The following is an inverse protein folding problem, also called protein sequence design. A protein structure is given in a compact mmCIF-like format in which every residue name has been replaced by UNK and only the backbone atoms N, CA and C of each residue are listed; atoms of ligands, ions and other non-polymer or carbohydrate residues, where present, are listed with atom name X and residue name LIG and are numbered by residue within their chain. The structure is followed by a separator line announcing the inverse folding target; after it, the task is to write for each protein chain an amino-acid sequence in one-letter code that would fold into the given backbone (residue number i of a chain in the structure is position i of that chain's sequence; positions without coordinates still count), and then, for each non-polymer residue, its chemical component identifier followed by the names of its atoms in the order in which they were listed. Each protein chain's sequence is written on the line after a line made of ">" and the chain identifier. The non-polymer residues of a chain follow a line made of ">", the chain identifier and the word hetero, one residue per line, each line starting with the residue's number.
data_IF_104666938255
#
_entry.id   IF_104666938255
#
_cell.length_a   1.000
_cell.length_b   1.000
_cell.length_c   1.000
_cell.angle_alpha   90.00
_cell.angle_beta   90.00
_cell.angle_gamma   90.00
#
_symmetry.space_group_name_H-M   'P 1'
#
loop_
_entity.id
_entity.type
_entity.pdbx_description
1 polymer ?
#
# COMPACT_ATOMS: atom_id res chain seq x y z
N UNK A 1 18.81 2.73 6.92
CA UNK A 1 18.68 1.24 6.08
C UNK A 1 18.25 1.00 5.05
N UNK A 2 18.88 -0.17 4.44
CA UNK A 2 18.40 -0.17 2.86
C UNK A 2 16.95 -0.70 2.69
N UNK A 3 16.27 -1.21 3.32
CA UNK A 3 14.91 -1.66 3.36
C UNK A 3 13.99 -1.73 4.69
N UNK A 4 12.83 -1.54 4.70
CA UNK A 4 12.19 -1.18 5.91
C UNK A 4 11.50 -2.81 6.39
N UNK A 5 11.38 -2.38 7.95
CA UNK A 5 11.86 -3.97 8.46
C UNK A 5 10.17 -4.09 7.95
N UNK A 6 9.18 -3.53 8.22
CA UNK A 6 7.94 -4.56 7.11
C UNK A 6 8.05 -4.87 6.53
N UNK A 7 8.69 -4.67 5.66
CA UNK A 7 8.98 -5.50 4.28
C UNK A 7 9.68 -6.82 4.29
N UNK A 8 11.12 -7.09 5.40
CA UNK A 8 11.39 -7.82 5.31
C UNK A 8 10.61 -8.99 6.66
N UNK A 9 9.87 -8.24 7.05
CA UNK A 9 9.24 -9.31 8.08
C UNK A 9 7.60 -8.57 8.08
N UNK A 10 7.05 -9.19 6.76
CA UNK A 10 5.43 -8.58 6.53
C UNK A 10 4.58 -9.04 7.33
N UNK A 11 4.64 -10.43 8.05
CA UNK A 11 4.02 -10.69 9.01
C UNK A 11 4.07 -10.59 10.21
N UNK A 12 5.18 -10.28 10.63
CA UNK A 12 5.52 -9.68 12.16
C UNK A 12 4.49 -8.01 12.42
N UNK A 13 3.51 -8.49 13.17
CA UNK A 13 2.09 -7.16 13.39
C UNK A 13 2.69 -6.67 14.95
N UNK A 14 3.37 -7.15 15.95
CA UNK A 14 3.81 -7.01 17.04
C UNK A 14 5.52 -7.38 16.74
N UNK A 15 6.08 -6.26 17.29
CA UNK A 15 7.42 -6.11 17.61
C UNK A 15 8.05 -5.69 19.06
N UNK A 16 9.30 -5.71 19.84
CA UNK A 16 9.80 -5.67 20.75
C UNK A 16 10.85 -5.16 20.72
N UNK A 17 11.19 -3.49 20.42
CA UNK A 17 12.10 -2.94 19.74
C UNK A 17 12.60 -1.84 21.30
N UNK A 18 13.57 -1.55 20.77
CA UNK A 18 14.30 -0.03 21.26
C UNK A 18 13.78 0.91 21.01
N UNK A 19 13.67 2.11 22.20
CA UNK A 19 13.49 3.65 21.59
C UNK A 19 15.00 4.19 21.41
N UNK A 20 15.11 4.62 20.36
CA UNK A 20 15.94 5.33 19.84
C UNK A 20 16.57 6.74 20.30
N UNK A 21 15.38 7.31 19.96
CA UNK A 21 14.62 8.77 20.47
C UNK A 21 13.49 8.97 21.36
N UNK A 22 13.54 9.86 21.70
CA UNK A 22 11.97 10.48 21.80
C UNK A 22 11.81 11.68 22.04
N UNK A 23 10.61 12.44 21.82
CA UNK A 23 10.46 14.19 22.08
C UNK A 23 8.67 14.04 22.97
N UNK A 24 8.41 15.46 23.68
CA UNK A 24 6.63 14.88 23.78
C UNK A 24 5.63 14.57 22.34
N UNK A 25 5.31 13.66 22.56
CA UNK A 25 4.44 12.82 21.29
C UNK A 25 4.72 11.95 20.48
N UNK A 26 5.92 11.97 19.98
CA UNK A 26 6.98 11.59 19.35
C UNK A 26 8.17 10.29 20.01
N UNK A 27 7.95 9.09 18.93
CA UNK A 27 9.37 8.04 19.25
C UNK A 27 10.01 7.56 17.75
N UNK A 28 10.93 7.68 18.32
CA UNK A 28 11.92 7.24 17.07
C UNK A 28 12.40 5.40 17.47
N UNK A 29 12.13 4.42 16.83
CA UNK A 29 12.14 2.98 17.01
C UNK A 29 13.13 2.16 16.50
N UNK A 30 13.84 1.74 16.79
CA UNK A 30 14.97 0.81 16.09
C UNK A 30 14.52 -0.04 15.19
N UNK A 31 13.28 -0.80 15.74
CA UNK A 31 13.00 -1.35 14.49
C UNK A 31 11.13 -1.26 14.45
N UNK A 32 10.84 -0.64 13.40
CA UNK A 32 9.48 -0.17 13.40
C UNK A 32 8.50 -1.05 12.28
N UNK A 33 7.65 -2.16 13.01
CA UNK A 33 6.43 -2.80 12.16
C UNK A 33 5.65 -2.10 11.08
N UNK A 34 5.58 -0.43 11.49
CA UNK A 34 4.67 0.31 10.95
C UNK A 34 4.69 0.59 9.47
N UNK A 35 3.78 0.71 8.56
CA UNK A 35 3.83 1.30 7.26
C UNK A 35 3.19 2.56 7.47
N UNK A 36 4.13 3.84 7.09
CA UNK A 36 3.69 5.10 7.16
C UNK A 36 2.96 6.07 6.74
N UNK A 37 2.56 5.33 5.71
CA UNK A 37 1.69 5.71 4.65
C UNK A 37 2.19 6.07 2.80
N UNK A 38 1.66 6.51 2.10
CA UNK A 38 2.35 6.63 0.48
C UNK A 38 1.90 5.66 -0.15
N UNK A 39 2.04 5.66 -1.46
CA UNK A 39 1.32 5.22 -2.59
C UNK A 39 -0.01 5.27 -2.58
N UNK A 40 -0.72 6.42 -2.07
CA UNK A 40 -2.89 5.90 -1.96
C UNK A 40 -2.95 5.24 -0.70
N UNK A 41 -2.08 3.83 -0.33
CA UNK A 41 -2.19 3.62 1.05
C UNK A 41 -2.29 4.58 2.17
N UNK A 42 -3.43 3.87 3.55
CA UNK A 42 -3.01 4.56 4.29
C UNK A 42 -2.15 4.29 5.17
N UNK A 43 -1.23 5.35 6.43
CA UNK A 43 -0.70 5.31 7.41
C UNK A 43 -1.11 3.88 8.54
N UNK A 44 -0.51 2.84 8.84
CA UNK A 44 -0.78 2.11 10.17
C UNK A 44 -0.98 3.25 11.00
N UNK A 45 -2.27 2.11 12.21
CA UNK A 45 -2.36 2.40 13.33
C UNK A 45 -2.58 1.21 14.41
N UNK A 46 -2.08 1.59 15.67
CA UNK A 46 -1.70 0.42 16.84
C UNK A 46 -1.70 1.04 17.87
N UNK A 47 -0.51 0.48 18.64
CA UNK A 47 0.11 0.74 20.19
C UNK A 47 1.37 0.97 19.97
N UNK A 48 1.80 1.46 20.94
CA UNK A 48 3.27 1.45 21.55
C UNK A 48 2.79 0.92 23.38
N UNK A 49 3.89 -0.08 23.64
CA UNK A 49 2.96 -0.22 25.25
C UNK A 49 4.64 -0.56 25.47
N UNK A 50 4.90 -0.38 27.10
CA UNK A 50 6.05 -0.75 27.86
C UNK A 50 5.56 -1.08 29.32
N UNK A 51 6.62 -1.14 29.85
CA UNK A 51 6.20 -1.76 31.45
C UNK A 51 5.29 -0.61 32.46
N UNK A 52 5.25 0.32 32.20
CA UNK A 52 4.56 1.45 32.72
C UNK A 52 2.82 1.76 31.95
N UNK A 53 2.64 1.65 30.72
CA UNK A 53 1.53 1.84 30.20
C UNK A 53 1.79 1.41 28.82
N UNK A 54 0.44 1.88 28.22
CA UNK A 54 0.30 1.88 26.54
C UNK A 54 -0.07 3.73 25.94
N UNK A 55 0.52 3.48 24.78
CA UNK A 55 -0.45 4.39 23.75
C UNK A 55 -0.67 4.25 22.53
N UNK A 56 -1.59 5.15 21.71
CA UNK A 56 -2.15 4.99 20.52
C UNK A 56 -0.49 5.69 19.53
N UNK A 57 -0.57 4.54 18.37
CA UNK A 57 -0.07 5.35 17.38
C UNK A 57 -0.49 5.94 16.33
N UNK A 58 -0.76 7.27 16.22
CA UNK A 58 -2.05 8.26 15.59
C UNK A 58 -1.67 8.91 14.13
N UNK A 59 0.21 8.11 13.82
CA UNK A 59 0.85 9.35 12.83
C UNK A 59 2.10 8.91 12.55
N UNK A 60 2.59 9.45 11.53
CA UNK A 60 3.96 9.79 11.33
C UNK A 60 4.41 10.65 10.79
N UNK A 61 5.82 11.08 11.07
CA UNK A 61 6.68 12.01 11.11
C UNK A 61 7.71 11.80 10.30
N UNK A 62 8.21 12.37 8.98
CA UNK A 62 9.44 12.15 9.04
C UNK A 62 10.18 13.22 9.31
N UNK A 63 11.59 13.21 10.41
CA UNK A 63 12.69 13.90 11.39
C UNK A 63 13.98 13.55 10.35
N UNK A 64 14.26 14.29 10.11
CA UNK A 64 16.37 13.92 9.78
C UNK A 64 16.14 12.46 8.63
N UNK A 65 15.22 12.48 7.75
CA UNK A 65 15.25 11.15 6.64
C UNK A 65 15.11 10.00 7.78
N UNK A 66 14.72 9.81 8.86
CA UNK A 66 13.86 8.92 9.93
C UNK A 66 12.45 9.38 9.73
N UNK A 67 11.94 8.11 9.93
CA UNK A 67 10.03 8.07 10.33
C UNK A 67 10.04 8.18 12.27
N UNK A 68 9.27 8.90 12.32
CA UNK A 68 9.18 9.21 14.12
C UNK A 68 7.69 8.49 13.85
N UNK A 69 7.22 7.90 14.90
CA UNK A 69 5.81 7.70 15.44
C UNK A 69 5.07 8.93 15.87
N UNK A 70 4.12 9.27 15.73
CA UNK A 70 3.54 10.10 16.51
C UNK A 70 2.16 9.73 17.36
N UNK A 71 2.37 10.00 18.81
CA UNK A 71 1.48 9.41 19.86
C UNK A 71 0.67 10.62 20.29
N UNK A 72 -0.80 9.45 20.82
CA UNK A 72 -1.80 9.89 20.95
C UNK A 72 -1.79 10.88 22.16
N UNK A 73 -0.77 10.81 23.02
CA UNK A 73 -0.10 11.13 24.10
C UNK A 73 1.21 12.24 24.15
N UNK A 74 1.21 13.02 25.02
CA UNK A 74 2.75 14.00 24.70
C UNK A 74 3.59 13.08 25.74
N UNK A 75 3.69 11.57 25.72
CA UNK A 75 5.25 11.25 26.22
C UNK A 75 6.33 11.10 26.10
N UNK A 76 7.49 10.69 26.57
CA UNK A 76 8.90 10.63 26.05
C UNK A 76 9.03 8.84 26.71
N UNK A 77 8.54 7.94 25.56
CA UNK A 77 8.75 6.48 26.12
C UNK A 77 10.13 6.52 26.08
N UNK A 78 10.82 5.33 26.58
CA UNK A 78 12.29 5.20 26.62
C UNK A 78 12.60 3.35 26.69
N UNK A 79 13.84 2.88 26.33
CA UNK A 79 14.34 1.77 26.66
C UNK A 79 13.47 0.93 25.76
N UNK A 80 13.22 -0.26 26.10
CA UNK A 80 12.48 -1.47 25.36
C UNK A 80 10.81 -1.26 25.58
N UNK A 81 10.25 -1.30 23.89
CA UNK A 81 8.99 -1.47 24.24
C UNK A 81 8.85 -2.01 23.29
N UNK A 82 6.97 -2.87 23.06
CA UNK A 82 6.77 -3.46 21.99
C UNK A 82 5.68 -2.58 21.10
N UNK A 83 6.33 -2.50 20.00
CA UNK A 83 5.29 -1.72 18.50
C UNK A 83 4.29 -2.67 18.38
N UNK A 84 2.92 -2.61 18.25
CA UNK A 84 1.95 -3.24 17.67
C UNK A 84 1.06 -2.70 16.83
N UNK A 85 1.18 -3.10 15.70
CA UNK A 85 0.17 -2.77 14.53
C UNK A 85 -1.04 -3.02 14.63
N UNK A 86 -2.11 -2.32 14.05
CA UNK A 86 -3.24 -2.59 14.01
C UNK A 86 -3.69 -3.99 13.16
N UNK A 87 -3.90 -5.17 13.11
CA UNK A 87 -3.80 -6.31 12.18
C UNK A 87 -4.73 -5.89 11.45
N UNK A 88 -6.24 -5.94 12.13
CA UNK A 88 -7.53 -6.30 11.02
C UNK A 88 -6.94 -4.89 10.13
N UNK A 89 -6.83 -3.44 10.66
CA UNK A 89 -6.76 -2.20 9.60
C UNK A 89 -5.70 -2.92 8.39
N UNK A 90 -4.02 -3.15 8.95
CA UNK A 90 -3.13 -3.57 7.98
C UNK A 90 -3.62 -4.61 7.35
N UNK A 91 -4.60 -5.67 7.16
CA UNK A 91 -5.20 -6.59 6.36
C UNK A 91 -5.99 -6.25 5.43
N UNK A 92 -6.79 -5.27 5.70
CA UNK A 92 -7.82 -4.52 4.82
C UNK A 92 -6.92 -3.71 4.11
N UNK A 93 -6.09 -3.09 4.36
CA UNK A 93 -5.27 -2.23 3.30
C UNK A 93 -4.20 -3.35 2.29
N UNK A 94 -3.80 -3.74 2.97
CA UNK A 94 -2.87 -5.28 2.42
C UNK A 94 -3.78 -5.68 1.21
N UNK A 95 -5.09 -6.12 1.36
CA UNK A 95 -6.14 -6.45 0.21
C UNK A 95 -6.30 -6.00 -0.36
N UNK A 96 -6.50 -4.51 -0.02
CA UNK A 96 -6.76 -2.86 -0.92
C UNK A 96 -5.65 -2.97 -1.93
N UNK A 97 -4.41 -2.53 -1.53
CA UNK A 97 -3.61 -2.27 -2.15
C UNK A 97 -3.06 -3.73 -3.35
N UNK A 98 -3.71 -4.82 -3.07
CA UNK A 98 -3.17 -5.99 -3.19
C UNK A 98 -3.85 -5.73 -4.99
N UNK A 99 -5.38 -5.46 -4.58
CA UNK A 99 -6.38 -5.11 -5.70
C UNK A 99 -6.27 -4.12 -6.57
N UNK A 100 -5.56 -3.46 -5.73
CA UNK A 100 -5.49 -1.93 -6.75
C UNK A 100 -4.16 -2.25 -8.04
N UNK A 101 -3.22 -3.39 -7.48
CA UNK A 101 -2.62 -3.88 -8.58
C UNK A 101 -3.03 -5.03 -9.84
N UNK A 102 -4.15 -5.42 -9.24
CA UNK A 102 -4.87 -6.02 -9.97
C UNK A 102 -5.81 -5.26 -10.95
N UNK A 103 -6.37 -4.69 -10.49
CA UNK A 103 -6.99 -3.39 -11.21
C UNK A 103 -6.03 -2.73 -12.30
N UNK A 104 -5.00 -2.54 -11.98
CA UNK A 104 -3.83 -1.70 -12.97
C UNK A 104 -2.91 -2.29 -13.65
N UNK A 105 -3.64 -4.01 -13.49
CA UNK A 105 -2.67 -4.95 -14.42
C UNK A 105 -3.75 -5.48 -15.53
N UNK A 106 -4.90 -5.20 -15.47
CA UNK A 106 -5.74 -5.48 -16.55
C UNK A 106 -6.37 -4.64 -16.92
N UNK A 107 -6.68 -3.13 -16.56
CA UNK A 107 -6.31 -2.01 -17.20
C UNK A 107 -5.66 -1.89 -18.42
N UNK A 108 -4.27 -1.73 -17.44
CA UNK A 108 -3.35 -1.97 -18.41
C UNK A 108 -2.55 -2.64 -19.73
N UNK A 109 -3.00 -3.59 -19.78
CA UNK A 109 -3.80 -5.01 -20.92
C UNK A 109 -4.56 -4.38 -21.73
N UNK A 110 -5.67 -3.96 -21.08
CA UNK A 110 -6.78 -4.19 -21.50
C UNK A 110 -7.13 -2.83 -22.68
N UNK A 111 -6.62 -1.43 -22.46
CA UNK A 111 -6.22 -0.41 -23.07
C UNK A 111 -5.04 0.18 -22.91
N UNK A 112 -3.99 -0.86 -23.66
CA UNK A 112 -2.69 -0.17 -24.48
C UNK A 112 -2.01 0.24 -23.44
N UNK A 113 -1.69 0.27 -22.55
CA UNK A 113 -0.59 0.71 -21.47
C UNK A 113 -1.19 2.44 -20.99
N UNK A 114 -2.31 2.29 -20.52
CA UNK A 114 -3.00 3.28 -20.31
C UNK A 114 -2.56 3.32 -18.64
N UNK A 115 -2.03 4.93 -18.18
CA UNK A 115 -0.60 5.12 -16.73
C UNK A 115 -2.36 5.40 -15.55
N UNK A 116 -1.53 5.22 -14.27
CA UNK A 116 -2.33 5.83 -13.40
C UNK A 116 -1.95 6.91 -13.38
N UNK A 117 -2.84 7.65 -12.11
CA UNK A 117 -2.39 8.99 -12.39
C UNK A 117 -3.07 9.18 -10.81
N UNK A 118 -3.70 8.71 -10.52
CA UNK A 118 -3.71 8.73 -9.00
C UNK A 118 -4.85 7.49 -8.21
N UNK A 119 -4.21 7.30 -7.46
CA UNK A 119 -4.89 6.24 -6.13
C UNK A 119 -4.91 6.78 -5.12
N UNK A 120 -5.98 5.92 -4.51
CA UNK A 120 -6.28 6.42 -2.76
C UNK A 120 -6.97 4.78 -2.56
N UNK A 121 -6.85 4.74 -1.52
CA UNK A 121 -7.63 3.86 -0.58
C UNK A 121 -7.83 4.21 0.82
N UNK A 122 -9.18 3.69 1.06
CA UNK A 122 -9.84 4.34 2.35
C UNK A 122 -9.99 3.32 3.26
N UNK A 123 -10.51 3.80 4.65
CA UNK A 123 -10.55 3.10 6.12
C UNK A 123 -11.77 2.20 6.16
N UNK A 124 -12.74 2.95 5.06
CA UNK A 124 -14.37 2.18 4.50
C UNK A 124 -14.16 0.76 3.81
N UNK A 125 -12.52 0.21 3.11
CA UNK A 125 -12.90 -1.03 2.67
C UNK A 125 -13.03 -0.55 1.38
N UNK A 126 -12.83 0.78 0.81
CA UNK A 126 -13.20 0.93 -0.50
C UNK A 126 -11.83 1.37 -1.13
N UNK A 127 -10.92 1.53 -2.20
CA UNK A 127 -10.15 1.97 -3.17
C UNK A 127 -10.69 2.67 -4.15
N UNK A 128 -10.13 3.67 -4.79
CA UNK A 128 -9.89 4.62 -6.16
C UNK A 128 -8.68 4.73 -7.11
N UNK A 129 -8.66 4.41 -8.28
CA UNK A 129 -7.43 4.22 -8.97
C UNK A 129 -8.18 5.67 -10.50
N UNK A 130 -7.61 6.76 -10.77
CA UNK A 130 -7.55 7.11 -11.50
C UNK A 130 -6.89 6.81 -12.92
N UNK A 131 -6.91 6.75 -13.88
CA UNK A 131 -6.57 6.57 -15.41
C UNK A 131 -6.24 7.49 -16.62
N UNK A 132 -5.30 7.69 -16.81
CA UNK A 132 -5.48 8.52 -18.56
C UNK A 132 -5.76 7.41 -19.47
N UNK A 133 -6.81 7.49 -19.87
CA UNK A 133 -7.69 6.65 -20.57
C UNK A 133 -9.07 7.63 -21.43
N UNK A 134 -8.54 8.28 -22.73
CA UNK A 134 -9.43 9.08 -23.27
C UNK A 134 -10.36 8.23 -24.00
N UNK A 135 -10.06 7.41 -24.35
CA UNK A 135 -11.21 5.98 -25.42
C UNK A 135 -11.97 5.42 -24.49
N UNK A 136 -12.05 5.60 -23.36
CA UNK A 136 -12.54 4.94 -22.26
C UNK A 136 -13.95 3.96 -23.01
N UNK A 137 -14.21 2.79 -22.28
CA UNK A 137 -15.00 2.20 -22.60
C UNK A 137 -15.08 1.51 -21.17
N UNK A 138 -16.53 2.10 -20.41
CA UNK A 138 -16.92 1.89 -19.07
C UNK A 138 -17.22 0.54 -19.33
N UNK A 139 -17.88 0.02 -20.36
CA UNK A 139 -18.30 -1.25 -20.31
C UNK A 139 -17.07 -2.65 -20.36
N UNK A 140 -15.95 -2.49 -20.46
CA UNK A 140 -15.05 -3.05 -20.67
C UNK A 140 -14.21 -2.41 -19.54
N UNK A 141 -14.09 -1.46 -18.75
CA UNK A 141 -13.69 -0.70 -17.24
C UNK A 141 -14.55 -1.96 -16.04
N UNK A 142 -15.87 -2.03 -16.40
CA UNK A 142 -16.89 -2.64 -15.48
C UNK A 142 -16.38 -4.16 -16.18
N UNK A 143 -15.86 -4.78 -16.50
CA UNK A 143 -15.75 -6.03 -17.49
C UNK A 143 -14.18 -6.59 -16.45
N UNK A 144 -13.69 -5.43 -15.82
CA UNK A 144 -12.86 -6.14 -15.16
C UNK A 144 -12.54 -6.47 -13.93
N UNK A 145 -13.98 -6.55 -13.00
CA UNK A 145 -14.47 -7.09 -11.86
C UNK A 145 -14.44 -9.03 -11.83
N UNK A 146 -14.50 -9.47 -12.91
CA UNK A 146 -14.66 -10.68 -13.12
C UNK A 146 -13.27 -11.06 -13.46
N UNK A 147 -12.48 -10.44 -13.98
CA UNK A 147 -11.26 -10.52 -14.27
C UNK A 147 -10.68 -10.56 -12.49
N UNK A 148 -10.05 -9.36 -11.86
CA UNK A 148 -9.76 -9.09 -10.85
C UNK A 148 -10.57 -10.54 -9.39
N UNK A 149 -11.69 -10.70 -9.70
CA UNK A 149 -12.00 -12.11 -8.55
C UNK A 149 -11.52 -13.23 -9.11
N UNK A 150 -11.67 -13.53 -10.23
CA UNK A 150 -11.03 -14.54 -11.28
C UNK A 150 -9.28 -14.96 -10.71
N UNK A 151 -8.47 -13.82 -10.31
CA UNK A 151 -7.04 -14.06 -10.16
C UNK A 151 -6.67 -13.90 -8.90
N UNK A 152 -7.76 -13.33 -8.03
CA UNK A 152 -8.12 -13.19 -6.84
C UNK A 152 -8.29 -15.31 -6.37
N UNK A 153 -9.06 -15.57 -6.76
CA UNK A 153 -9.57 -17.16 -7.07
C UNK A 153 -8.65 -18.15 -7.23
N UNK A 154 -7.83 -18.15 -8.19
CA UNK A 154 -6.13 -18.57 -8.57
C UNK A 154 -5.38 -18.43 -7.37
N UNK A 155 -5.18 -17.78 -6.44
CA UNK A 155 -4.04 -17.43 -5.39
C UNK A 155 -3.15 -16.91 -5.95
N UNK A 156 -2.74 -16.58 -6.89
CA UNK A 156 -1.35 -16.01 -7.22
C UNK A 156 -0.54 -15.42 -6.28
N UNK A 157 0.88 -16.01 -6.23
CA UNK A 157 1.75 -15.74 -5.35
C UNK A 157 2.47 -13.92 -5.84
N UNK A 158 2.31 -13.54 -4.49
CA UNK A 158 2.81 -11.99 -4.12
C UNK A 158 4.16 -12.22 -3.68
N UNK A 159 5.02 -11.36 -4.63
CA UNK A 159 6.69 -11.19 -3.85
C UNK A 159 7.29 -9.86 -4.15
N UNK A 160 8.07 -9.65 -3.65
CA UNK A 160 8.45 -8.26 -3.96
C UNK A 160 10.41 -8.72 -3.75
N UNK A 161 11.05 -7.48 -4.89
CA UNK A 161 12.56 -7.85 -4.93
C UNK A 161 12.66 -5.90 -5.13
N UNK A 162 14.19 -6.18 -5.16
CA UNK A 162 14.72 -4.41 -4.85
C UNK A 162 15.88 -4.83 -6.37
N UNK A 163 15.45 -3.77 -7.26
CA UNK A 163 16.28 -3.67 -7.94
C UNK A 163 16.78 -2.39 -8.34
N UNK A 164 18.38 -1.95 -8.86
CA UNK A 164 18.88 -0.67 -9.24
C UNK A 164 17.51 -0.05 -9.83
N UNK A 165 18.25 1.08 -9.63
CA UNK A 165 16.77 2.60 -10.18
C UNK A 165 16.53 2.29 -11.62
N UNK A 166 17.91 2.21 -11.90
CA UNK A 166 18.41 2.05 -13.65
C UNK A 166 17.46 1.25 -14.30
N UNK A 167 17.62 -0.15 -14.15
CA UNK A 167 16.99 -1.14 -14.66
C UNK A 167 15.22 -0.99 -14.22
N UNK A 168 14.71 -0.64 -13.47
CA UNK A 168 13.82 -0.51 -13.23
C UNK A 168 12.96 0.45 -14.50
N UNK A 169 14.29 2.05 -15.05
CA UNK A 169 13.72 2.72 -16.28
C UNK A 169 13.81 2.16 -17.19
N UNK A 170 14.54 1.09 -17.68
CA UNK A 170 14.82 -0.07 -18.54
C UNK A 170 13.54 -0.43 -19.04
N UNK A 171 13.00 -1.23 -17.81
CA UNK A 171 12.27 -2.18 -18.00
C UNK A 171 9.95 -1.33 -18.32
N UNK A 172 10.14 -1.61 -19.56
CA UNK A 172 8.81 -0.74 -20.00
C UNK A 172 7.78 -1.55 -19.42
N UNK A 173 7.11 -0.20 -18.79
CA UNK A 173 5.57 -0.71 -18.31
C UNK A 173 5.97 -1.21 -16.49
N UNK A 174 6.91 -1.65 -16.07
CA UNK A 174 7.55 -1.29 -14.61
C UNK A 174 6.78 -0.06 -13.45
N UNK A 175 7.01 0.98 -14.21
CA UNK A 175 6.47 2.55 -13.79
C UNK A 175 5.33 2.95 -14.68
N UNK A 176 4.06 2.41 -13.93
CA UNK A 176 2.90 2.56 -14.42
C UNK A 176 2.34 3.96 -14.22
N UNK A 177 2.96 4.61 -13.53
CA UNK A 177 2.51 5.81 -12.96
C UNK A 177 2.65 7.32 -13.12
N UNK A 178 2.14 7.98 -13.44
CA UNK A 178 2.74 9.41 -13.48
C UNK A 178 3.02 10.42 -12.50
N UNK A 179 2.57 9.85 -11.19
CA UNK A 179 2.61 10.70 -10.14
C UNK A 179 3.66 10.46 -9.06
N UNK A 180 3.49 9.00 -8.99
CA UNK A 180 4.45 8.50 -7.37
C UNK A 180 5.17 7.41 -7.73
N UNK A 181 6.77 7.39 -7.98
CA UNK A 181 7.21 6.01 -8.18
C UNK A 181 7.77 6.19 -6.46
N UNK A 182 7.94 4.76 -5.71
CA UNK A 182 8.77 4.49 -4.36
C UNK A 182 9.71 5.51 -4.51
N UNK A 183 9.99 6.24 -3.39
CA UNK A 183 11.68 6.68 -3.65
C UNK A 183 12.79 5.49 -3.79
N UNK A 184 13.73 5.83 -4.49
CA UNK A 184 14.99 4.89 -3.88
C UNK A 184 15.67 4.76 -2.58
N UNK A 185 15.88 3.64 -2.48
CA UNK A 185 16.76 3.24 -0.91
C UNK A 185 18.02 4.29 -1.08
N UNK A 186 19.06 4.34 -0.21
CA UNK A 186 20.47 5.27 -0.35
C UNK A 186 21.44 4.25 -1.10
N UNK A 187 21.06 2.83 -1.48
CA UNK A 187 22.17 2.56 -2.10
C UNK A 187 21.28 2.07 -3.51
N UNK A 188 20.26 3.14 -3.84
CA UNK A 188 20.09 3.28 -5.53
C UNK A 188 19.02 2.38 -6.11
N UNK A 189 18.81 1.35 -5.32
CA UNK A 189 17.28 0.80 -5.36
C UNK A 189 15.86 0.71 -5.56
N UNK A 190 14.87 0.47 -6.29
CA UNK A 190 13.97 0.84 -5.99
C UNK A 190 12.94 -0.66 -5.76
N UNK A 191 12.27 -0.69 -4.84
CA UNK A 191 11.13 -2.02 -4.44
C UNK A 191 10.24 -2.17 -5.60
N UNK A 192 10.44 -3.51 -6.22
CA UNK A 192 9.65 -3.89 -7.17
C UNK A 192 8.77 -5.02 -6.36
N UNK A 193 7.13 -4.63 -6.72
CA UNK A 193 6.02 -5.78 -6.23
C UNK A 193 5.74 -6.70 -7.83
N UNK A 194 5.70 -7.80 -6.78
CA UNK A 194 5.00 -8.98 -8.56
C UNK A 194 3.84 -9.76 -7.76
N UNK A 195 2.68 -10.13 -8.83
CA UNK A 195 1.99 -10.80 -8.76
C UNK A 195 2.31 -11.83 -10.04
N UNK A 196 2.53 -13.22 -9.62
CA UNK A 196 3.08 -13.82 -10.63
C UNK A 196 2.18 -14.50 -11.78
N UNK A 197 2.96 -14.37 -12.83
CA UNK A 197 2.64 -13.80 -13.88
C UNK A 197 1.51 -13.12 -14.58
N UNK A 198 1.18 -11.87 -14.05
CA UNK A 198 0.09 -11.02 -14.50
C UNK A 198 0.76 -9.80 -14.07
N UNK A 199 1.20 -9.43 -12.98
CA UNK A 199 1.52 -7.78 -12.44
C UNK A 199 3.33 -8.03 -11.86
N UNK A 200 3.76 -7.17 -12.49
CA UNK A 200 5.00 -6.35 -11.76
C UNK A 200 5.40 -4.61 -11.86
N UNK A 201 5.47 -4.18 -10.64
CA UNK A 201 5.01 -2.58 -10.64
C UNK A 201 6.09 -1.96 -9.49
N UNK A 202 7.13 -0.61 -9.49
CA UNK A 202 7.16 -0.55 -8.61
C UNK A 202 6.61 0.02 -7.20
N UNK A 203 6.81 -0.54 -6.24
CA UNK A 203 5.69 -0.21 -5.03
C UNK A 203 6.38 -0.27 -3.88
N UNK A 204 6.08 0.85 -3.05
CA UNK A 204 6.47 0.57 -1.78
C UNK A 204 5.34 0.27 -0.53
N UNK A 205 4.19 -0.07 -0.95
CA UNK A 205 3.38 -0.16 0.15
C UNK A 205 3.25 -1.89 0.27
N UNK A 206 2.69 -2.00 1.76
CA UNK A 206 1.91 -3.08 2.15
C UNK A 206 1.05 -4.33 1.11
N UNK A 207 1.42 -5.48 1.07
CA UNK A 207 0.73 -6.41 -0.01
C UNK A 207 1.05 -7.87 0.79
N UNK A 208 -0.55 -8.62 0.55
CA UNK A 208 -0.73 -9.76 0.36
C UNK A 208 0.83 -10.67 0.43
N UNK A 209 0.33 -11.93 0.65
CA UNK A 209 1.49 -12.69 0.46
C UNK A 209 0.65 -13.43 -0.86
N UNK A 210 -0.60 -13.58 -1.02
CA UNK A 210 -1.26 -14.15 -2.05
C UNK A 210 -2.32 -13.63 -2.39
N UNK A 211 -2.90 -13.67 -3.93
CA UNK A 211 -3.93 -12.94 -4.24
C UNK A 211 -4.74 -13.31 -3.58
N UNK A 212 -5.11 -14.85 -3.38
CA UNK A 212 -6.21 -15.40 -2.39
C UNK A 212 -6.58 -15.27 -1.44
N UNK A 213 -5.72 -14.41 -0.64
CA UNK A 213 -6.25 -13.62 1.04
C UNK A 213 -7.23 -12.33 0.77
N UNK A 214 -7.60 -12.39 -0.44
CA UNK A 214 -8.15 -11.01 -0.35
C UNK A 214 -9.81 -11.50 -0.69
N UNK A 215 -10.38 -10.92 -0.12
CA UNK A 215 -12.03 -10.57 -0.24
C UNK A 215 -12.09 -10.31 -1.84
N UNK A 216 -13.91 -10.85 -2.45
CA UNK A 216 -14.20 -10.63 -3.71
C UNK A 216 -14.03 -8.89 -3.76
N UNK A 217 -14.15 -8.41 -4.68
CA UNK A 217 -13.93 -7.10 -5.32
C UNK A 217 -14.93 -6.77 -6.00
N UNK A 218 -15.57 -5.47 -5.73
CA UNK A 218 -16.58 -5.36 -6.43
C UNK A 218 -16.35 -3.62 -7.30
N UNK A 219 -16.63 -3.20 -8.73
CA UNK A 219 -16.75 -1.78 -9.18
C UNK A 219 -17.83 -1.58 -8.91
N UNK A 220 -17.48 -0.37 -7.85
CA UNK A 220 -18.76 0.56 -7.38
C UNK A 220 -19.30 1.22 -8.15
N UNK A 221 -18.17 2.26 -8.76
CA UNK A 221 -18.53 3.31 -9.69
C UNK A 221 -17.16 3.61 -10.75
N UNK A 222 -17.49 4.20 -12.10
CA UNK A 222 -16.88 4.80 -12.86
C UNK A 222 -17.06 6.20 -13.15
N UNK A 223 -16.32 6.75 -12.73
CA UNK A 223 -16.48 8.49 -12.79
C UNK A 223 -15.69 9.07 -14.23
N UNK A 224 -16.33 9.86 -14.71
CA UNK A 224 -15.33 10.55 -15.69
C UNK A 224 -15.00 11.58 -15.22
N UNK A 225 -13.56 11.84 -15.32
CA UNK A 225 -13.10 13.12 -14.99
C UNK A 225 -12.22 13.78 -15.73
N UNK A 226 -12.83 13.99 -16.91
CA UNK A 226 -11.99 14.78 -17.73
C UNK A 226 -11.65 14.51 -18.63
N UNK A 227 -11.78 14.52 -20.17
CA UNK A 227 -11.49 14.10 -21.51
C UNK A 227 -10.31 12.82 -21.75
N UNK A 228 -9.51 12.93 -20.68
CA UNK A 228 -8.68 11.82 -20.56
C UNK A 228 -8.32 11.09 -19.37
N UNK A 229 -9.23 11.14 -18.12
CA UNK A 229 -9.23 10.54 -17.11
C UNK A 229 -10.80 9.91 -16.89
N UNK A 230 -10.77 8.56 -16.42
CA UNK A 230 -11.42 7.43 -15.60
C UNK A 230 -10.96 7.32 -14.10
N UNK A 231 -11.56 7.40 -13.77
CA UNK A 231 -12.11 7.18 -12.27
C UNK A 231 -12.86 6.00 -11.92
N UNK A 232 -12.25 4.35 -11.76
CA UNK A 232 -12.30 3.48 -11.49
C UNK A 232 -12.50 3.27 -9.79
N UNK A 233 -13.84 3.06 -8.80
CA UNK A 233 -14.16 2.74 -7.31
C UNK A 233 -14.10 1.79 -6.98
N UNK A 234 -13.40 0.68 -6.61
CA UNK A 234 -13.57 -0.72 -5.94
C UNK A 234 -13.78 -0.70 -4.52
N UNK A 235 -14.67 -1.86 -4.28
CA UNK A 235 -14.60 -2.24 -2.64
C UNK A 235 -14.57 -3.60 -2.78
N UNK A 236 -14.28 -3.58 -1.05
CA UNK A 236 -14.29 -5.40 -0.61
C UNK A 236 -15.75 -5.68 -0.40
N UNK A 237 -15.56 -7.09 -0.87
CA UNK A 237 -17.42 -7.49 -0.30
C UNK A 237 -17.85 -7.46 0.91
N UNK A 238 -18.48 -7.34 1.34
CA UNK A 238 -19.33 -6.77 2.68
C UNK A 238 -19.03 -5.05 3.36
N UNK A 239 -18.49 -4.37 2.31
CA UNK A 239 -18.81 -3.24 2.32
C UNK A 239 -19.99 -2.71 1.60
N UNK A 240 -20.78 -1.79 2.44
CA UNK A 240 -21.85 -0.64 2.31
C UNK A 240 -22.01 -0.19 0.93
N UNK A 241 -22.82 -0.47 -0.04
CA UNK A 241 -22.44 1.01 -1.53
C UNK A 241 -22.11 2.15 0.17
N UNK A 242 -21.55 3.27 -0.05
CA UNK A 242 -21.38 4.18 0.98
C UNK A 242 -21.74 4.95 -0.17
N UNK A 243 -23.24 5.84 0.74
CA UNK A 243 -23.78 7.12 -0.22
C UNK A 243 -22.88 8.15 -0.67
#
# INVERSE_FOLDING_TARGET
>A
MARAFYHDNPDLMAVETEVLDARPGLALLAQSPFYAGGGGQLPDRGLLRWRGGETAVTGFESIGGKTWLRLAEEIEASGTVEAAVDAAFRQMMRELHTDTHLLNAFIYQRFNGALVTGVQMNEDGTARMDFDLPDADNAALRAVEAAINDAIRQDLAVGDSYIPVEDAYEEHGLIRTRSVAPPPTPDGKIRIVEIAGLDRQACGGTHLATTGGSRTVRVLKIDNKGRHNRRVKIGLAGVAPGT
#
